data_IF_583755423855
#
_entry.id   IF_583755423855
#
_cell.length_a   1.000
_cell.length_b   1.000
_cell.length_c   1.000
_cell.angle_alpha   90.00
_cell.angle_beta   90.00
_cell.angle_gamma   90.00
#
_symmetry.space_group_name_H-M   'P 1'
#
loop_
_entity.id
_entity.type
_entity.pdbx_description
1 polymer ?
#
# COMPACT_ATOMS: atom_id res chain seq x y z
N UNK A 1 28.81 29.20 -18.31
CA UNK A 1 28.92 28.01 -17.88
C UNK A 1 27.95 26.75 -18.87
N UNK A 2 29.21 26.32 -19.84
CA UNK A 2 28.27 25.73 -20.96
C UNK A 2 28.23 24.45 -20.78
N UNK A 3 26.76 24.31 -20.64
CA UNK A 3 26.43 22.91 -20.59
C UNK A 3 26.12 21.70 -21.55
N UNK A 4 27.31 20.96 -22.07
CA UNK A 4 27.46 20.24 -23.05
C UNK A 4 25.89 18.95 -23.60
N UNK A 5 25.74 19.86 -24.64
CA UNK A 5 24.53 19.06 -25.46
C UNK A 5 24.90 17.49 -25.42
N UNK A 6 23.68 17.18 -24.89
CA UNK A 6 23.48 15.01 -25.33
C UNK A 6 23.08 14.61 -23.92
N UNK A 7 23.66 14.94 -22.78
CA UNK A 7 22.97 14.13 -21.03
C UNK A 7 23.01 15.52 -20.24
N UNK A 8 22.73 16.27 -20.25
CA UNK A 8 22.77 18.04 -19.37
C UNK A 8 21.14 16.86 -18.09
N UNK A 9 20.62 17.00 -18.65
CA UNK A 9 18.90 16.87 -18.15
C UNK A 9 18.50 15.41 -17.38
N UNK A 10 19.26 14.10 -17.71
CA UNK A 10 19.43 12.91 -17.82
C UNK A 10 19.39 12.40 -15.93
N UNK A 11 20.92 12.84 -15.45
CA UNK A 11 21.58 12.71 -14.34
C UNK A 11 21.17 12.83 -12.98
N UNK A 12 20.70 13.99 -12.75
CA UNK A 12 20.70 14.69 -11.79
C UNK A 12 19.27 14.98 -10.79
N UNK A 13 19.56 14.10 -9.52
CA UNK A 13 18.09 13.77 -9.10
C UNK A 13 18.71 14.71 -7.51
N UNK A 14 17.58 15.30 -7.07
CA UNK A 14 17.62 16.21 -5.93
C UNK A 14 17.88 14.77 -4.72
N UNK A 15 19.14 15.67 -4.49
CA UNK A 15 19.72 14.40 -2.86
C UNK A 15 18.36 14.09 -1.88
N UNK A 16 17.61 15.01 -1.55
CA UNK A 16 16.12 14.32 -0.86
C UNK A 16 15.48 13.45 -1.49
N UNK A 17 15.06 13.55 -2.85
CA UNK A 17 14.73 12.68 -3.72
C UNK A 17 15.10 11.28 -3.80
N UNK A 18 16.56 11.21 -4.03
CA UNK A 18 17.41 9.74 -4.02
C UNK A 18 17.54 9.75 -2.44
N UNK A 19 17.41 9.94 -1.40
CA UNK A 19 17.60 9.35 -0.16
C UNK A 19 16.62 9.09 0.11
N UNK A 20 14.86 9.67 -0.19
CA UNK A 20 13.55 8.46 -0.02
C UNK A 20 13.42 7.91 -0.79
N UNK A 21 14.01 7.44 -1.83
CA UNK A 21 13.48 6.61 -3.00
C UNK A 21 14.21 5.45 -2.18
N UNK A 22 15.68 5.78 -2.16
CA UNK A 22 16.63 4.54 -0.94
C UNK A 22 16.45 4.31 0.13
N UNK A 23 15.34 5.02 0.45
CA UNK A 23 14.93 4.70 1.92
C UNK A 23 13.70 3.76 1.99
N UNK A 24 13.05 4.29 1.01
CA UNK A 24 11.37 3.16 0.89
C UNK A 24 12.10 1.68 0.24
N UNK A 25 13.01 1.75 -0.90
CA UNK A 25 13.89 0.04 -1.17
C UNK A 25 14.14 -0.63 -0.12
N UNK A 26 14.96 0.01 0.56
CA UNK A 26 16.00 -0.34 1.82
C UNK A 26 14.33 -0.89 2.72
N UNK A 27 13.64 -0.23 3.12
CA UNK A 27 12.80 -0.93 4.23
C UNK A 27 11.59 -2.27 3.45
N UNK A 28 11.33 -1.70 2.36
CA UNK A 28 10.79 -2.93 1.71
C UNK A 28 11.84 -4.01 1.96
N UNK A 29 12.84 -4.10 1.40
CA UNK A 29 14.27 -5.23 1.24
C UNK A 29 13.99 -5.71 2.78
N UNK A 30 14.40 -4.85 3.92
CA UNK A 30 14.58 -4.96 5.41
C UNK A 30 13.53 -5.72 5.90
N UNK A 31 12.04 -5.39 5.12
CA UNK A 31 10.79 -5.91 5.72
C UNK A 31 10.68 -7.40 5.00
N UNK A 32 10.96 -8.19 3.91
CA UNK A 32 11.30 -9.54 3.10
C UNK A 32 11.10 -10.75 4.45
N UNK A 33 10.05 -11.25 4.26
CA UNK A 33 9.94 -12.55 5.55
C UNK A 33 10.26 -12.17 6.80
N UNK A 34 10.05 -10.41 7.01
CA UNK A 34 10.65 -10.08 8.55
C UNK A 34 9.57 -10.26 9.21
N UNK A 35 8.10 -10.71 9.10
CA UNK A 35 6.33 -10.64 9.84
C UNK A 35 6.70 -12.61 10.16
N UNK A 36 5.37 -12.36 11.02
CA UNK A 36 5.03 -13.48 10.76
C UNK A 36 3.69 -13.18 9.83
N UNK A 37 3.24 -14.43 9.47
CA UNK A 37 2.15 -14.30 8.42
C UNK A 37 1.01 -13.64 9.38
N UNK A 38 -0.24 -13.29 9.22
CA UNK A 38 -1.54 -13.68 9.59
C UNK A 38 -2.28 -14.56 9.47
N UNK A 39 -1.93 -15.10 8.65
CA UNK A 39 -2.84 -16.40 8.60
C UNK A 39 -2.29 -17.43 8.13
N UNK A 40 -2.13 -18.60 8.23
CA UNK A 40 -1.48 -19.72 7.57
C UNK A 40 -2.16 -20.35 6.22
N UNK A 41 -3.51 -19.91 6.27
CA UNK A 41 -4.01 -19.62 4.92
C UNK A 41 -5.42 -19.27 5.16
N UNK A 42 -5.61 -18.56 4.25
CA UNK A 42 -7.34 -17.81 4.03
C UNK A 42 -8.21 -19.33 3.43
N UNK A 43 -9.45 -18.83 4.27
CA UNK A 43 -10.71 -19.93 4.16
C UNK A 43 -10.71 -19.65 2.75
N UNK A 44 -11.42 -20.50 2.21
CA UNK A 44 -11.79 -21.00 0.56
C UNK A 44 -13.64 -20.04 0.22
N UNK A 45 -13.94 -19.86 1.56
CA UNK A 45 -15.32 -19.48 1.48
C UNK A 45 -15.50 -17.90 1.46
N UNK A 46 -14.63 -17.29 2.19
CA UNK A 46 -14.19 -16.02 1.82
C UNK A 46 -13.82 -15.48 0.47
N UNK A 47 -12.92 -16.35 -0.29
CA UNK A 47 -12.68 -16.36 -1.56
C UNK A 47 -13.95 -16.79 -2.71
N UNK A 48 -14.96 -17.43 -2.90
CA UNK A 48 -15.66 -17.75 -3.67
C UNK A 48 -16.24 -16.93 -4.55
N UNK A 49 -16.41 -15.46 -3.56
CA UNK A 49 -17.06 -14.43 -4.43
C UNK A 49 -15.76 -13.44 -5.44
N UNK A 50 -14.63 -13.93 -5.12
CA UNK A 50 -13.36 -12.69 -5.34
C UNK A 50 -13.33 -13.29 -7.00
N UNK A 51 -12.55 -12.08 -7.64
CA UNK A 51 -11.81 -12.35 -8.81
C UNK A 51 -10.33 -13.01 -8.81
N UNK A 52 -9.74 -13.64 -9.33
CA UNK A 52 -8.78 -14.36 -9.59
C UNK A 52 -7.70 -13.07 -8.72
N UNK A 53 -7.43 -12.64 -9.37
CA UNK A 53 -6.74 -10.97 -8.68
C UNK A 53 -7.21 -10.77 -7.67
N UNK A 54 -8.03 -10.42 -7.07
CA UNK A 54 -8.69 -9.95 -5.42
C UNK A 54 -8.38 -11.09 -4.79
N UNK A 55 -8.47 -12.69 -4.84
CA UNK A 55 -7.86 -13.95 -4.45
C UNK A 55 -6.56 -13.81 -4.24
N UNK A 56 -5.81 -13.63 -5.15
CA UNK A 56 -4.19 -13.41 -5.00
C UNK A 56 -3.74 -12.47 -4.21
N UNK A 57 -4.50 -10.94 -4.47
CA UNK A 57 -4.12 -9.88 -3.68
C UNK A 57 -4.30 -10.47 -2.36
N UNK A 58 -5.59 -10.95 -1.30
CA UNK A 58 -6.32 -10.97 -0.10
C UNK A 58 -4.61 -12.60 0.29
N UNK A 59 -4.82 -13.29 -0.51
CA UNK A 59 -3.50 -14.18 0.34
C UNK A 59 -2.38 -13.76 0.44
N UNK A 60 -2.04 -12.81 -0.70
CA UNK A 60 -0.53 -12.33 -0.57
C UNK A 60 -0.54 -11.68 0.58
N UNK A 61 -1.62 -10.43 1.20
CA UNK A 61 -2.02 -9.89 1.66
C UNK A 61 -1.81 -10.22 3.67
N UNK A 62 -2.64 -12.15 3.67
CA UNK A 62 -2.89 -12.42 4.88
C UNK A 62 -1.40 -13.61 5.09
N UNK A 63 -1.08 -14.16 4.28
CA UNK A 63 -0.26 -15.44 4.04
C UNK A 63 1.01 -15.36 3.89
N UNK A 64 1.23 -13.95 3.84
CA UNK A 64 2.95 -13.10 3.34
C UNK A 64 3.57 -13.27 4.20
N UNK A 65 4.87 -13.90 4.83
CA UNK A 65 5.99 -13.16 5.90
C UNK A 65 6.63 -12.04 5.68
N UNK A 66 5.99 -10.66 4.51
CA UNK A 66 7.03 -9.74 3.86
C UNK A 66 5.95 -8.56 4.78
N UNK A 67 6.64 -7.60 5.58
CA UNK A 67 6.02 -6.49 5.79
C UNK A 67 5.79 -5.13 5.05
N UNK A 68 5.81 -5.16 3.77
CA UNK A 68 5.54 -4.73 3.01
C UNK A 68 5.14 -5.43 1.27
N UNK A 69 4.02 -5.45 1.16
CA UNK A 69 3.24 -6.06 0.03
C UNK A 69 3.01 -4.63 -0.83
N UNK A 70 2.58 -4.90 -2.21
CA UNK A 70 1.87 -3.85 -3.05
C UNK A 70 0.62 -4.76 -3.54
N UNK A 71 -0.51 -4.02 -3.56
CA UNK A 71 -1.45 -4.45 -4.67
C UNK A 71 -1.49 -3.55 -6.02
N UNK A 72 -1.05 -3.75 -7.50
CA UNK A 72 -1.52 -2.77 -8.62
C UNK A 72 -3.21 -3.22 -8.88
N UNK A 73 -4.14 -2.38 -8.54
CA UNK A 73 -5.81 -2.35 -8.85
C UNK A 73 -6.17 -1.31 -9.72
N UNK A 74 -6.53 -2.25 -11.07
CA UNK A 74 -7.08 -1.01 -12.21
C UNK A 74 -8.26 -0.28 -11.87
N UNK A 75 -8.66 0.60 -12.53
CA UNK A 75 -9.73 0.95 -12.22
C UNK A 75 -10.88 0.39 -12.39
N UNK A 76 -11.89 0.13 -11.19
CA UNK A 76 -13.04 -1.23 -11.27
C UNK A 76 -12.89 -2.18 -11.25
N UNK A 77 -11.38 -2.46 -10.82
CA UNK A 77 -11.46 -4.10 -10.31
C UNK A 77 -12.17 -4.49 -9.15
N UNK A 78 -12.59 -3.57 -7.97
CA UNK A 78 -13.55 -3.68 -6.82
C UNK A 78 -11.97 -4.02 -5.86
N UNK A 79 -11.39 -3.15 -5.43
CA UNK A 79 -9.83 -2.83 -4.69
C UNK A 79 -11.00 -2.75 -2.95
N UNK A 80 -12.09 -1.77 -2.99
CA UNK A 80 -12.74 -1.98 -1.62
C UNK A 80 -13.50 -3.57 -1.96
N UNK A 81 -14.45 -4.00 -2.68
CA UNK A 81 -14.43 -5.21 -2.02
C UNK A 81 -13.24 -6.58 -1.73
N UNK A 82 -12.52 -6.21 -1.88
CA UNK A 82 -10.90 -6.80 -1.74
C UNK A 82 -10.53 -6.60 -0.29
N UNK A 83 -10.51 -5.14 -0.22
CA UNK A 83 -10.34 -4.99 1.16
C UNK A 83 -11.58 -4.93 2.33
N UNK A 84 -12.56 -5.57 1.68
CA UNK A 84 -13.76 -5.99 2.53
C UNK A 84 -13.25 -7.45 2.76
N UNK A 85 -13.18 -8.14 1.93
CA UNK A 85 -12.65 -9.53 1.92
C UNK A 85 -11.61 -9.84 3.22
N UNK A 86 -10.38 -8.80 2.82
CA UNK A 86 -9.00 -8.75 4.39
C UNK A 86 -9.81 -8.47 5.43
N UNK A 87 -10.85 -7.84 5.61
CA UNK A 87 -11.24 -7.41 6.82
C UNK A 87 -11.92 -8.29 7.34
N UNK A 88 -12.94 -9.54 6.30
CA UNK A 88 -13.74 -10.68 7.15
C UNK A 88 -12.74 -11.48 7.51
N UNK A 89 -11.71 -12.24 7.04
CA UNK A 89 -10.77 -12.82 7.01
C UNK A 89 -9.97 -12.50 8.21
N UNK A 90 -9.44 -11.41 8.22
CA UNK A 90 -9.04 -10.80 9.97
C UNK A 90 -9.86 -11.01 10.98
N UNK A 91 -11.20 -10.81 10.77
CA UNK A 91 -12.00 -10.76 11.63
C UNK A 91 -12.48 -12.07 12.46
N UNK A 92 -12.04 -13.47 11.63
CA UNK A 92 -12.32 -14.69 11.86
C UNK A 92 -10.92 -15.00 12.75
N UNK A 93 -9.92 -14.07 13.10
CA UNK A 93 -8.87 -14.87 13.51
C UNK A 93 -9.63 -14.26 15.17
N UNK A 94 -9.49 -15.19 16.49
CA UNK A 94 -8.95 -14.46 17.40
C UNK A 94 -8.63 -13.42 17.95
N UNK A 95 -9.66 -12.75 19.05
CA UNK A 95 -9.24 -11.68 19.58
C UNK A 95 -7.68 -11.05 20.12
N UNK A 96 -6.91 -12.53 20.40
CA UNK A 96 -5.27 -12.11 20.72
C UNK A 96 -5.00 -12.27 19.56
N UNK A 97 -4.92 -12.41 18.50
CA UNK A 97 -3.87 -12.84 17.70
C UNK A 97 -4.60 -11.58 16.45
N UNK A 98 -5.61 -10.95 16.50
CA UNK A 98 -6.24 -10.27 15.52
C UNK A 98 -5.68 -8.93 15.05
N UNK A 99 -5.25 -8.50 14.20
CA UNK A 99 -4.12 -7.23 13.94
C UNK A 99 -5.54 -6.32 13.98
N UNK A 100 -4.99 -5.06 14.53
CA UNK A 100 -5.43 -4.12 14.32
C UNK A 100 -5.43 -3.21 12.74
N UNK A 101 -6.74 -3.01 12.07
CA UNK A 101 -6.30 -2.86 10.63
C UNK A 101 -6.34 -1.36 10.28
N UNK A 102 -5.94 -0.59 9.52
CA UNK A 102 -5.74 0.96 9.81
C UNK A 102 -5.59 1.04 8.50
N UNK A 103 -6.27 1.91 7.87
CA UNK A 103 -6.59 2.69 6.21
C UNK A 103 -6.12 4.01 6.71
N UNK A 104 -5.36 3.98 5.58
CA UNK A 104 -4.32 5.48 4.96
C UNK A 104 -4.66 5.65 3.87
N UNK A 105 -5.09 7.00 3.93
CA UNK A 105 -5.53 7.44 2.36
C UNK A 105 -5.02 8.75 2.00
N UNK A 106 -4.62 9.42 0.78
CA UNK A 106 -3.73 10.36 0.20
C UNK A 106 -4.69 11.58 0.90
N UNK A 107 -6.36 11.33 0.67
CA UNK A 107 -7.54 12.38 0.39
C UNK A 107 -8.77 11.95 1.80
N UNK A 108 -9.34 12.88 1.60
CA UNK A 108 -10.27 12.73 2.54
C UNK A 108 -11.66 11.85 1.61
N UNK A 109 -11.61 11.43 0.74
CA UNK A 109 -12.47 10.71 -0.03
C UNK A 109 -11.72 9.31 0.05
N UNK A 110 -10.61 8.95 -0.34
CA UNK A 110 -10.17 7.73 -0.44
C UNK A 110 -10.51 6.88 0.87
N UNK A 111 -10.54 8.16 2.22
CA UNK A 111 -10.64 8.02 3.56
C UNK A 111 -12.05 7.34 3.86
N UNK A 112 -12.80 8.16 3.12
CA UNK A 112 -14.23 7.87 2.99
C UNK A 112 -14.62 6.22 2.53
N UNK A 113 -14.17 6.21 0.93
CA UNK A 113 -14.26 5.13 0.76
C UNK A 113 -13.59 3.79 1.66
N UNK A 114 -12.44 3.82 2.43
CA UNK A 114 -12.41 2.49 2.99
C UNK A 114 -13.19 2.65 4.37
N UNK A 115 -13.99 3.87 5.40
CA UNK A 115 -14.53 3.98 6.28
C UNK A 115 -15.75 3.19 5.74
N UNK A 116 -16.62 2.88 4.41
CA UNK A 116 -17.62 2.83 4.47
C UNK A 116 -17.22 1.23 3.67
N UNK A 117 -16.01 0.79 3.75
CA UNK A 117 -15.45 -0.60 3.47
C UNK A 117 -15.64 -1.72 5.05
N UNK A 118 -15.49 -0.50 6.16
CA UNK A 118 -15.52 -0.89 7.70
C UNK A 118 -13.85 -0.99 8.10
N UNK A 119 -13.07 -0.53 7.12
CA UNK A 119 -11.37 0.13 7.77
C UNK A 119 -11.54 1.51 8.27
N UNK A 120 -11.26 1.22 9.43
CA UNK A 120 -10.83 2.49 10.60
C UNK A 120 -9.89 3.30 9.79
N UNK A 121 -10.10 4.21 9.50
CA UNK A 121 -9.28 4.76 8.52
C UNK A 121 -8.87 6.48 8.84
N UNK A 122 -7.72 6.78 8.48
CA UNK A 122 -7.27 8.57 7.89
C UNK A 122 -6.55 9.01 7.39
N UNK A 123 -6.09 10.20 7.11
CA UNK A 123 -5.04 10.28 6.15
C UNK A 123 -3.73 10.27 5.99
N UNK A 124 -2.96 10.19 5.27
CA UNK A 124 -1.68 9.77 5.93
C UNK A 124 -0.93 10.66 6.28
N UNK A 125 -1.29 12.33 6.16
CA UNK A 125 -0.82 13.22 6.40
C UNK A 125 -0.87 13.40 7.95
N UNK A 126 -2.35 13.13 8.44
CA UNK A 126 -2.95 13.05 9.55
C UNK A 126 -2.20 12.20 10.22
N UNK A 127 -1.96 10.82 9.72
CA UNK A 127 -1.17 9.34 10.51
C UNK A 127 0.93 10.34 11.04
N UNK A 128 0.91 10.40 9.65
CA UNK A 128 2.58 11.05 9.76
C UNK A 128 3.05 12.60 10.95
N UNK A 129 1.91 13.31 10.90
CA UNK A 129 1.62 13.89 11.99
C UNK A 129 1.47 13.77 13.37
N UNK A 130 0.43 12.92 13.45
CA UNK A 130 0.42 12.40 14.71
C UNK A 130 1.40 11.51 14.95
N UNK A 131 2.20 10.82 14.55
CA UNK A 131 3.07 9.84 14.94
C UNK A 131 4.66 10.50 15.48
N UNK A 132 4.47 11.82 14.18
CA UNK A 132 5.26 12.73 14.64
C UNK A 132 5.87 13.36 15.83
N UNK A 133 4.20 13.68 16.51
CA UNK A 133 4.18 14.18 17.72
C UNK A 133 4.23 12.98 18.79
N UNK A 134 3.91 12.08 19.01
CA UNK A 134 4.43 10.74 20.06
C UNK A 134 5.60 11.30 19.86
N UNK A 135 6.24 10.88 19.15
CA UNK A 135 7.85 10.45 19.20
C UNK A 135 8.71 11.74 19.76
N UNK A 136 8.47 13.20 19.47
CA UNK A 136 8.66 14.37 19.96
C UNK A 136 8.08 14.18 21.36
N UNK A 137 7.22 13.75 22.36
CA UNK A 137 6.58 13.75 23.37
C UNK A 137 7.62 12.56 24.18
N UNK A 138 8.48 11.93 23.66
CA UNK A 138 8.93 11.08 23.89
C UNK A 138 8.81 9.61 24.14
N UNK A 139 7.42 9.22 23.48
CA UNK A 139 6.56 8.04 22.67
C UNK A 139 6.94 7.08 22.05
N UNK A 140 6.94 5.89 22.30
CA UNK A 140 7.28 4.64 21.07
C UNK A 140 6.57 4.33 20.28
N UNK A 141 5.77 4.96 19.41
CA UNK A 141 4.67 4.10 18.88
C UNK A 141 4.95 2.54 18.66
N UNK A 142 3.69 1.81 18.84
CA UNK A 142 3.57 0.35 18.88
C UNK A 142 2.91 -0.24 17.71
N UNK A 143 3.33 -0.57 16.96
CA UNK A 143 2.44 -1.08 15.63
C UNK A 143 2.82 -2.78 15.65
N UNK A 144 2.83 -3.54 16.57
CA UNK A 144 3.89 -4.65 16.48
C UNK A 144 2.55 -5.63 15.96
N UNK A 145 1.26 -5.64 15.97
CA UNK A 145 0.18 -5.72 15.90
C UNK A 145 -1.17 -5.23 15.13
N UNK A 146 -0.20 -4.58 14.01
CA UNK A 146 -1.06 -3.52 13.11
C UNK A 146 -0.67 -3.71 11.80
N UNK A 147 -1.65 -3.79 10.93
CA UNK A 147 -1.64 -3.99 9.48
C UNK A 147 -2.11 -2.85 8.63
N UNK A 148 -1.58 -1.91 8.34
CA UNK A 148 -1.31 -0.41 7.28
C UNK A 148 -1.88 -1.14 6.11
N UNK A 149 -3.04 -0.31 5.52
CA UNK A 149 -3.73 -0.33 4.42
C UNK A 149 -3.43 1.26 3.56
N UNK A 150 -2.53 1.03 2.49
CA UNK A 150 -2.59 2.56 2.00
C UNK A 150 -2.84 2.47 0.79
N UNK A 151 -4.38 2.76 0.55
CA UNK A 151 -5.12 3.12 -0.92
C UNK A 151 -5.05 4.58 -1.75
N UNK A 152 -5.11 4.47 -2.66
CA UNK A 152 -4.43 4.96 -3.40
C UNK A 152 -3.10 5.77 -3.37
N UNK A 153 -2.06 5.00 -3.61
CA UNK A 153 -1.04 4.84 -3.19
C UNK A 153 -0.15 5.69 -4.28
N UNK A 154 -0.62 5.70 -5.53
CA UNK A 154 -0.27 6.34 -6.46
C UNK A 154 -0.16 7.46 -6.52
N UNK A 155 -0.92 8.37 -5.63
CA UNK A 155 -1.18 10.06 -5.42
C UNK A 155 -0.09 9.86 -4.60
N UNK A 156 0.74 9.11 -3.29
CA UNK A 156 1.52 9.53 -2.46
C UNK A 156 3.34 9.84 -2.71
N UNK A 157 3.70 10.86 -3.11
CA UNK A 157 4.83 11.28 -3.12
C UNK A 157 5.98 10.20 -1.89
N UNK A 158 7.08 10.88 -2.51
CA UNK A 158 8.63 10.13 -2.54
C UNK A 158 8.54 10.05 -0.51
N UNK A 159 8.71 11.39 -0.12
CA UNK A 159 8.86 11.71 0.92
C UNK A 159 8.01 11.00 2.20
N UNK A 160 6.55 11.38 1.93
CA UNK A 160 5.47 11.00 2.65
C UNK A 160 5.36 9.53 2.63
N UNK A 161 5.62 8.92 2.02
CA UNK A 161 6.19 6.97 1.58
C UNK A 161 6.62 6.75 2.23
N UNK A 162 8.27 7.07 2.40
CA UNK A 162 9.80 6.91 3.04
C UNK A 162 9.39 7.26 4.39
N UNK A 163 8.71 8.20 4.78
CA UNK A 163 8.43 8.61 6.02
C UNK A 163 7.51 7.39 6.74
N UNK A 164 6.35 6.80 5.98
CA UNK A 164 5.56 6.17 6.56
C UNK A 164 6.02 4.84 6.46
N UNK A 165 7.03 4.33 6.05
CA UNK A 165 7.41 3.05 5.58
C UNK A 165 8.63 3.19 6.89
N UNK A 166 9.54 4.02 7.29
CA UNK A 166 10.17 4.09 8.36
C UNK A 166 9.50 3.99 9.51
N UNK A 167 8.62 4.22 9.97
CA UNK A 167 7.49 4.75 11.01
C UNK A 167 6.97 3.64 11.48
N UNK A 168 6.18 2.81 10.38
CA UNK A 168 5.66 1.38 10.30
C UNK A 168 6.76 0.48 10.85
N UNK A 169 7.78 0.36 9.72
CA UNK A 169 9.27 -0.34 10.14
C UNK A 169 9.84 -0.29 12.01
N UNK A 170 9.76 1.14 12.25
CA UNK A 170 10.18 1.38 14.15
C UNK A 170 9.52 1.04 14.61
N UNK A 171 7.93 1.06 14.55
CA UNK A 171 6.66 0.20 15.51
C UNK A 171 6.63 -1.32 15.31
N UNK A 172 7.47 -1.86 14.30
CA UNK A 172 7.19 -3.59 13.91
C UNK A 172 5.71 -3.68 13.50
N UNK A 173 5.14 -2.58 12.64
CA UNK A 173 3.66 -2.76 11.68
C UNK A 173 4.10 -3.25 10.75
N UNK A 174 2.70 -3.77 9.89
CA UNK A 174 3.11 -4.17 8.28
C UNK A 174 2.10 -3.37 7.43
N UNK A 175 2.37 -3.21 6.37
CA UNK A 175 1.60 -2.33 5.51
C UNK A 175 1.75 -2.85 4.02
N UNK A 176 0.45 -2.51 3.22
CA UNK A 176 -0.24 -2.65 1.79
C UNK A 176 -0.33 -1.68 1.40
N UNK A 177 0.85 -1.77 0.42
CA UNK A 177 0.05 -0.20 -0.59
C UNK A 177 -0.42 -0.79 -1.87
N UNK A 178 -2.25 -0.36 -1.92
CA UNK A 178 -2.68 -0.35 -2.65
C UNK A 178 -2.83 0.74 -3.96
N UNK A 179 -3.17 1.00 -5.44
CA UNK A 179 -2.79 1.69 -6.46
C UNK A 179 -2.85 1.36 -7.52
N UNK A 180 -3.12 2.44 -8.51
CA UNK A 180 -3.11 2.53 -9.40
C UNK A 180 -2.10 3.47 -10.83
N UNK A 181 -1.06 2.96 -10.71
CA UNK A 181 -0.04 3.22 -11.92
C UNK A 181 -0.98 4.09 -12.86
N UNK A 182 -1.91 3.98 -13.50
CA UNK A 182 -2.36 4.26 -15.51
C UNK A 182 -3.45 5.44 -14.78
N UNK A 183 -3.89 5.64 -13.30
CA UNK A 183 -4.25 7.06 -12.68
C UNK A 183 -4.18 8.25 -12.53
N UNK A 184 -4.25 8.96 -11.82
CA UNK A 184 -3.88 10.04 -11.24
C UNK A 184 -2.29 10.05 -10.81
N UNK A 185 -1.62 10.43 -10.42
CA UNK A 185 -0.32 10.30 -9.94
C UNK A 185 0.13 11.55 -9.25
N UNK A 186 1.09 11.37 -8.27
CA UNK A 186 1.48 11.98 -7.02
C UNK A 186 1.65 14.09 -7.74
N UNK A 187 1.28 14.74 -7.31
CA UNK A 187 1.70 16.21 -7.41
C UNK A 187 2.78 16.47 -7.04
N UNK A 188 3.29 15.73 -5.82
CA UNK A 188 4.53 15.61 -5.05
C UNK A 188 5.73 15.04 -5.77
N UNK A 189 7.17 15.60 -5.56
CA UNK A 189 8.33 14.76 -6.54
C UNK A 189 8.17 13.35 -6.21
N UNK A 190 8.09 12.40 -7.35
CA UNK A 190 8.86 10.99 -7.44
C UNK A 190 7.41 10.08 -7.57
N UNK A 191 7.47 8.56 -8.20
CA UNK A 191 6.59 7.72 -8.22
C UNK A 191 6.72 6.64 -7.25
N UNK A 192 6.52 6.86 -6.22
CA UNK A 192 7.27 5.65 -4.98
C UNK A 192 6.35 4.12 -5.22
N UNK A 193 5.16 4.51 -5.70
CA UNK A 193 4.30 3.17 -5.93
C UNK A 193 4.48 2.70 -6.78
N UNK A 194 4.80 3.46 -8.35
CA UNK A 194 6.08 2.78 -9.05
C UNK A 194 6.76 2.11 -9.25
N UNK A 195 8.10 2.86 -8.35
CA UNK A 195 9.01 2.81 -8.28
C UNK A 195 9.52 1.03 -7.26
N UNK A 196 8.53 0.75 -5.76
CA UNK A 196 7.97 -0.28 -5.89
C UNK A 196 8.48 -1.43 -6.34
N UNK A 197 6.52 -1.18 -7.33
CA UNK A 197 6.92 -2.40 -8.39
C UNK A 197 7.88 -3.15 -8.92
N UNK A 198 8.86 -1.61 -9.71
CA UNK A 198 9.76 -2.20 -10.95
C UNK A 198 11.04 -2.22 -10.26
N UNK A 199 11.50 -2.17 -9.30
CA UNK A 199 13.09 -1.84 -8.65
C UNK A 199 13.41 -2.40 -7.13
N UNK A 200 11.71 -2.96 -6.39
CA UNK A 200 12.06 -3.10 -5.17
C UNK A 200 12.37 -4.60 -5.37
N UNK A 201 12.29 -5.30 -3.96
CA UNK A 201 11.65 -7.08 -3.70
C UNK A 201 10.69 -7.42 -3.54
N UNK A 202 9.70 -5.75 -2.97
CA UNK A 202 8.27 -6.06 -2.86
C UNK A 202 7.20 -7.04 -3.83
N UNK A 203 6.96 -7.76 -3.10
CA UNK A 203 6.02 -9.05 -3.75
C UNK A 203 4.68 -8.20 -4.53
N UNK A 204 4.38 -8.09 -5.74
CA UNK A 204 3.18 -7.56 -6.31
C UNK A 204 2.01 -8.52 -6.39
N UNK A 205 1.06 -8.68 -6.22
CA UNK A 205 -0.56 -8.76 -6.60
C UNK A 205 -1.19 -7.46 -7.85
N UNK A 206 -1.24 -8.54 -9.27
CA UNK A 206 -2.01 -7.23 -10.01
C UNK A 206 -3.65 -7.89 -10.14
N UNK A 207 -4.61 -6.72 -9.53
CA UNK A 207 -6.28 -7.12 -10.16
C UNK A 207 -6.51 -6.26 -11.01
N UNK A 208 -6.72 -7.24 -12.66
CA UNK A 208 -6.86 -6.46 -13.70
C UNK A 208 -8.29 -6.97 -14.28
N UNK A 209 -9.24 -7.90 -13.66
CA UNK A 209 -10.37 -8.30 -13.59
C UNK A 209 -11.33 -7.03 -13.48
N UNK A 210 -12.06 -6.22 -14.14
CA UNK A 210 -12.97 -5.00 -14.18
C UNK A 210 -14.20 -5.90 -13.59
N UNK A 211 -15.01 -5.30 -12.52
CA UNK A 211 -16.50 -6.15 -12.31
C UNK A 211 -17.10 -4.21 -12.31
N UNK A 212 -17.61 -4.20 -13.54
CA UNK A 212 -18.72 -3.63 -14.20
C UNK A 212 -20.16 -4.18 -13.94
N UNK A 213 -20.76 -3.52 -13.52
CA UNK A 213 -22.79 -3.95 -13.52
C UNK A 213 -23.18 -3.85 -15.11
N UNK A 214 -22.51 -3.41 -16.28
CA UNK A 214 -22.63 -3.41 -17.73
C UNK A 214 -21.87 -4.38 -17.99
N UNK A 215 -21.71 -5.14 -18.76
CA UNK A 215 -20.87 -5.84 -19.26
C UNK A 215 -20.22 -5.25 -20.85
N UNK A 216 -21.05 -4.32 -21.46
CA UNK A 216 -20.62 -3.91 -22.79
C UNK A 216 -19.11 -2.65 -22.93
N UNK A 217 -18.67 -2.45 -22.05
CA UNK A 217 -17.29 -1.74 -21.86
C UNK A 217 -16.75 -2.35 -21.50
N UNK A 218 -16.22 -3.32 -21.57
CA UNK A 218 -15.23 -4.42 -20.92
C UNK A 218 -13.92 -4.40 -22.26
N UNK A 219 -14.55 -4.56 -24.00
CA UNK A 219 -13.60 -4.50 -24.26
C UNK A 219 -12.61 -3.21 -24.79
N UNK A 220 -13.17 -1.64 -24.79
CA UNK A 220 -12.39 -0.80 -24.17
C UNK A 220 -11.14 -0.55 -23.50
N UNK A 221 -10.55 -1.45 -22.82
CA UNK A 221 -10.03 -0.85 -21.88
C UNK A 221 -9.16 -2.44 -21.80
N UNK A 222 -8.95 -3.58 -23.06
CA UNK A 222 -8.01 -4.71 -22.82
C UNK A 222 -7.27 -4.70 -23.65
N UNK A 223 -7.01 -3.28 -24.69
CA UNK A 223 -5.91 -2.96 -25.53
C UNK A 223 -4.50 -2.74 -24.98
#
# INVERSE_FOLDING_TARGET
MDVAKGYGTGLLVSRASYEAEKSILRHILEGKEAVTPLMERVPGELMEKLTSGQRAATRMILETSDRFTVVQGYAGVGKTTQFRAVMSAVNMLPESGRPRVVGLGPTHRAVGEMRSAGVDAQTLASFLHDTQLQQRSGETPDFSNTLFLLDESSMVGNTDMARAYALIAAGGGRAVASGDTDQLQAIAPGQPFRLQQTRSAADVAIMKEIVRQTPELRERYTA
#
